data_IF_202819739776
#
_entry.id   IF_202819739776
#
_cell.length_a   1.000
_cell.length_b   1.000
_cell.length_c   1.000
_cell.angle_alpha   90.00
_cell.angle_beta   90.00
_cell.angle_gamma   90.00
#
_symmetry.space_group_name_H-M   'P 1'
#
loop_
_entity.id
_entity.type
_entity.pdbx_description
1 polymer ?
#
# COMPACT_ATOMS: atom_id res chain seq x y z
N UNK A 1 8.50 -1.72 -11.14
CA UNK A 1 7.63 -2.68 -11.00
C UNK A 1 7.59 -3.64 -10.21
N UNK A 2 6.58 -4.66 -9.87
CA UNK A 2 6.81 -5.67 -8.53
C UNK A 2 6.49 -7.15 -8.71
N UNK A 3 5.61 -7.30 -9.94
CA UNK A 3 5.05 -8.38 -10.09
C UNK A 3 4.23 -9.62 -9.16
N UNK A 4 3.78 -8.75 -8.34
CA UNK A 4 2.98 -8.47 -7.15
C UNK A 4 1.34 -8.33 -7.54
N UNK A 5 0.35 -9.25 -7.73
CA UNK A 5 -0.82 -8.92 -7.99
C UNK A 5 -1.34 -7.86 -7.17
N UNK A 6 -2.24 -6.66 -7.45
CA UNK A 6 -2.61 -5.35 -6.88
C UNK A 6 -3.64 -5.14 -7.13
N UNK A 7 -4.38 -4.59 -6.21
CA UNK A 7 -6.15 -4.10 -5.86
C UNK A 7 -5.98 -2.84 -5.29
N UNK A 8 -6.87 -1.66 -5.99
CA UNK A 8 -6.67 -0.40 -5.84
C UNK A 8 -7.53 -0.07 -4.92
N UNK A 9 -7.15 0.45 -3.66
CA UNK A 9 -8.81 0.92 -3.18
C UNK A 9 -9.39 2.28 -3.27
N UNK A 10 -10.15 2.18 -3.00
CA UNK A 10 -11.35 3.24 -3.89
C UNK A 10 -11.20 4.71 -2.73
N UNK A 11 -9.77 4.79 -2.24
CA UNK A 11 -9.50 5.96 -1.62
C UNK A 11 -8.98 5.06 -0.23
N UNK A 12 -8.03 5.99 0.50
CA UNK A 12 -7.07 5.50 1.55
C UNK A 12 -7.79 5.15 2.84
N UNK A 13 -8.93 6.15 3.18
CA UNK A 13 -9.24 5.87 4.33
C UNK A 13 -10.25 4.61 4.05
N UNK A 14 -10.24 3.57 3.25
CA UNK A 14 -10.99 2.40 3.30
C UNK A 14 -10.14 1.64 3.63
N UNK A 15 -8.95 1.84 3.53
CA UNK A 15 -7.51 0.64 4.29
C UNK A 15 -8.24 -0.38 5.56
N UNK A 16 -8.31 0.72 6.35
CA UNK A 16 -8.85 -0.09 7.52
C UNK A 16 -10.14 -1.10 7.67
N UNK A 17 -10.40 -0.89 6.33
CA UNK A 17 -12.24 -1.86 6.10
C UNK A 17 -12.09 -3.07 5.19
N UNK A 18 -10.32 -3.21 4.36
CA UNK A 18 -10.33 -4.26 3.43
C UNK A 18 -10.34 -5.79 4.16
N UNK A 19 -11.14 -6.48 3.74
CA UNK A 19 -11.32 -7.97 4.31
C UNK A 19 -10.34 -8.66 3.94
N UNK A 20 -9.69 -9.06 5.02
CA UNK A 20 -8.50 -9.63 4.84
C UNK A 20 -8.84 -11.24 4.97
N UNK A 21 -8.58 -12.49 4.06
CA UNK A 21 -9.09 -13.63 4.58
C UNK A 21 -7.84 -14.28 5.36
N UNK A 22 -8.14 -15.23 6.35
CA UNK A 22 -7.43 -15.63 7.75
C UNK A 22 -5.94 -16.68 7.31
N UNK A 23 -5.88 -16.96 6.37
CA UNK A 23 -5.01 -17.46 5.38
C UNK A 23 -3.62 -16.53 4.62
N UNK A 24 -4.07 -15.54 4.86
CA UNK A 24 -3.10 -14.13 4.31
C UNK A 24 -2.38 -13.91 5.64
N UNK A 25 -0.81 -14.13 5.27
CA UNK A 25 0.72 -14.26 6.27
C UNK A 25 1.10 -12.62 5.98
N UNK A 26 1.07 -12.11 4.78
CA UNK A 26 1.96 -10.77 4.43
C UNK A 26 0.68 -9.90 3.36
N UNK A 27 0.62 -8.38 4.23
CA UNK A 27 0.03 -7.25 3.49
C UNK A 27 0.95 -6.46 2.99
N UNK A 28 1.16 -6.62 1.76
CA UNK A 28 2.35 -5.29 1.30
C UNK A 28 0.97 -3.93 0.93
N UNK A 29 1.40 -2.92 1.17
CA UNK A 29 0.97 -1.76 1.26
C UNK A 29 1.54 -0.74 0.53
N UNK A 30 1.27 -0.31 -1.03
CA UNK A 30 1.86 0.52 -1.48
C UNK A 30 1.20 1.64 -1.72
N UNK A 31 1.40 3.11 -0.84
CA UNK A 31 1.17 3.68 -0.49
C UNK A 31 1.94 5.38 -0.94
N UNK A 32 1.55 6.22 -1.01
CA UNK A 32 1.66 7.57 -1.30
C UNK A 32 2.81 8.08 -0.47
N UNK A 33 3.22 9.04 -1.27
CA UNK A 33 4.24 10.18 -0.30
C UNK A 33 2.91 10.74 0.56
N UNK A 34 3.19 11.30 1.89
CA UNK A 34 2.55 12.25 2.88
C UNK A 34 2.08 11.99 3.78
N UNK A 35 1.54 12.89 4.41
CA UNK A 35 0.80 12.71 5.91
C UNK A 35 -0.23 12.47 5.79
N UNK A 36 -0.87 12.50 5.13
CA UNK A 36 -2.45 11.89 4.69
C UNK A 36 -2.32 10.21 4.79
N UNK A 37 -1.49 9.69 3.89
CA UNK A 37 -1.55 7.98 4.02
C UNK A 37 -0.42 7.54 4.75
N UNK A 38 0.68 8.41 5.28
CA UNK A 38 1.08 8.33 6.90
C UNK A 38 -0.44 7.72 8.01
N UNK A 39 -0.59 9.22 7.98
CA UNK A 39 -1.75 9.13 9.57
C UNK A 39 -2.61 7.92 8.76
N UNK A 40 -3.01 7.34 7.83
CA UNK A 40 -4.59 6.63 7.44
C UNK A 40 -3.71 5.30 7.50
N UNK A 41 -2.59 4.53 7.06
CA UNK A 41 -1.66 3.64 7.33
C UNK A 41 -1.35 3.22 8.70
N UNK A 42 -1.11 4.11 9.95
CA UNK A 42 -1.53 4.18 11.01
C UNK A 42 -2.17 3.69 11.80
N UNK A 43 -3.20 4.29 11.73
CA UNK A 43 -5.07 3.66 11.54
C UNK A 43 -5.15 2.74 11.34
N UNK A 44 -4.93 2.38 10.21
CA UNK A 44 -4.98 0.53 9.72
C UNK A 44 -4.25 -0.21 10.29
N UNK A 45 -2.88 0.21 11.01
CA UNK A 45 -2.10 -1.16 11.40
C UNK A 45 -2.28 -2.28 11.89
N UNK A 46 -3.16 -2.20 13.01
CA UNK A 46 -4.05 -2.76 13.94
C UNK A 46 -4.57 -4.00 13.06
N UNK A 47 -5.31 -3.22 12.38
CA UNK A 47 -5.98 -4.58 11.35
C UNK A 47 -5.40 -4.90 10.39
N UNK A 48 -4.73 -4.46 9.61
CA UNK A 48 -3.26 -4.88 8.81
C UNK A 48 -2.51 -6.21 9.81
N UNK A 49 -2.30 -6.25 11.03
CA UNK A 49 -1.05 -6.89 11.24
C UNK A 49 -1.78 -8.03 12.30
N UNK A 50 -3.35 -7.66 12.39
CA UNK A 50 -3.75 -8.71 13.39
C UNK A 50 -3.58 -10.46 12.44
N UNK A 51 -3.97 -11.41 13.53
CA UNK A 51 -3.22 -12.65 13.56
C UNK A 51 -2.29 -13.00 12.98
N UNK A 52 -1.64 -11.99 13.39
CA UNK A 52 0.16 -12.02 13.04
C UNK A 52 0.40 -11.84 11.61
N UNK A 53 0.54 -11.32 10.92
CA UNK A 53 0.45 -10.60 9.63
C UNK A 53 1.35 -9.80 9.86
N UNK A 54 2.86 -10.33 8.57
CA UNK A 54 3.50 -9.13 8.27
C UNK A 54 2.86 -8.27 7.38
N UNK A 55 3.10 -6.69 8.07
CA UNK A 55 2.55 -5.22 7.14
C UNK A 55 3.82 -4.78 6.39
N UNK A 56 4.16 -4.95 5.23
CA UNK A 56 5.40 -4.35 4.75
C UNK A 56 4.95 -2.96 4.04
N UNK A 57 5.15 -1.44 4.00
CA UNK A 57 4.87 -0.19 3.03
C UNK A 57 5.67 -0.29 2.63
N UNK A 58 5.47 0.04 1.28
CA UNK A 58 6.16 0.53 0.43
C UNK A 58 5.66 2.12 -0.71
N UNK A 59 6.77 2.79 -0.48
CA UNK A 59 6.59 4.07 -0.91
C UNK A 59 7.58 4.60 -1.75
N UNK A 60 7.17 5.49 -3.14
CA UNK A 60 8.50 5.86 -3.90
C UNK A 60 9.37 7.00 -3.30
N UNK A 61 10.45 6.32 -3.80
CA UNK A 61 11.38 7.39 -3.22
C UNK A 61 11.65 8.80 -3.60
N UNK A 62 11.22 8.88 -5.04
CA UNK A 62 11.33 9.83 -5.85
C UNK A 62 9.88 10.81 -6.28
N UNK A 63 9.25 9.96 -6.29
CA UNK A 63 7.56 10.26 -6.72
C UNK A 63 6.53 10.05 -5.72
N UNK A 64 5.62 11.46 -6.21
CA UNK A 64 4.36 11.31 -5.11
C UNK A 64 3.51 10.02 -4.95
N UNK A 65 3.35 9.80 -5.47
CA UNK A 65 3.02 7.95 -6.27
C UNK A 65 3.16 7.40 -7.03
N UNK A 66 2.41 5.94 -6.72
CA UNK A 66 3.14 4.67 -7.88
C UNK A 66 2.65 4.80 -8.99
N UNK A 67 1.72 5.94 -9.35
CA UNK A 67 1.60 5.72 -11.09
C UNK A 67 2.34 6.74 -11.38
N UNK A 68 2.94 7.69 -10.82
CA UNK A 68 4.20 8.87 -11.24
C UNK A 68 5.14 8.14 -11.36
N UNK A 69 5.68 7.23 -10.65
CA UNK A 69 6.79 6.01 -10.99
C UNK A 69 6.90 5.29 -11.80
N UNK A 70 5.73 4.81 -12.44
CA UNK A 70 5.56 4.00 -12.88
C UNK A 70 5.49 4.72 -14.51
N UNK A 71 4.50 6.05 -14.59
CA UNK A 71 5.09 6.73 -16.08
C UNK A 71 5.90 7.06 -16.08
N UNK A 72 6.51 7.40 -15.33
CA UNK A 72 8.21 7.62 -15.45
C UNK A 72 9.31 6.94 -16.27
N UNK A 73 9.46 5.66 -15.21
CA UNK A 73 9.69 3.98 -15.69
C UNK A 73 9.46 4.06 -17.19
N UNK A 74 7.97 3.83 -17.71
CA UNK A 74 7.61 3.87 -18.85
C UNK A 74 7.96 4.58 -19.85
N UNK A 75 8.45 6.13 -19.37
CA UNK A 75 9.25 6.69 -20.60
C UNK A 75 10.69 6.64 -20.82
N UNK A 76 11.38 5.88 -19.63
CA UNK A 76 12.73 5.86 -19.72
C UNK A 76 13.33 4.31 -20.18
N UNK A 77 11.87 3.27 -20.22
CA UNK A 77 11.82 1.56 -21.09
C UNK A 77 12.21 1.74 -22.42
#
# INVERSE_FOLDING_TARGET
>A
WFGTPTWALGGVERLAFVAIPEKVRRVIVYGDRGRAADRLLEKARDHLTANGRELISRVPEHHDDWNDAWRAHRRSA
#
